data_IF_902151076663
#
_entry.id   IF_902151076663
#
_cell.length_a   1.000
_cell.length_b   1.000
_cell.length_c   1.000
_cell.angle_alpha   90.00
_cell.angle_beta   90.00
_cell.angle_gamma   90.00
#
_symmetry.space_group_name_H-M   'P 1'
#
loop_
_entity.id
_entity.type
_entity.pdbx_description
1 polymer ?
#
# COMPACT_ATOMS: atom_id res chain seq x y z
N UNK A 1 11.28 11.69 -18.72
CA UNK A 1 10.59 10.14 -18.24
C UNK A 1 9.90 10.49 -17.35
N UNK A 2 8.58 9.38 -18.09
CA UNK A 2 7.02 9.57 -17.46
C UNK A 2 7.34 9.11 -16.18
N UNK A 3 6.34 9.61 -15.24
CA UNK A 3 5.52 9.43 -14.34
C UNK A 3 5.67 8.02 -13.31
N UNK A 4 6.15 8.19 -12.54
CA UNK A 4 6.39 7.45 -10.97
C UNK A 4 5.40 6.47 -11.30
N UNK A 5 6.90 4.73 -11.49
CA UNK A 5 6.43 3.47 -11.23
C UNK A 5 5.08 3.38 -10.36
N UNK A 6 3.74 3.32 -10.61
CA UNK A 6 2.29 3.45 -10.03
C UNK A 6 2.61 1.53 -10.00
N UNK A 7 2.33 1.86 -8.03
CA UNK A 7 2.64 0.21 -7.67
C UNK A 7 1.28 -0.44 -8.33
N UNK A 8 1.51 -1.80 -8.42
CA UNK A 8 0.65 -3.10 -8.76
C UNK A 8 -0.45 -2.96 -7.33
N UNK A 9 -1.78 -3.34 -7.85
CA UNK A 9 -2.40 -3.81 -6.64
C UNK A 9 -1.77 -5.44 -5.85
N UNK A 10 -1.31 -4.96 -4.56
CA UNK A 10 -1.57 -6.13 -3.78
C UNK A 10 -2.40 -6.86 -3.01
N UNK A 11 -1.74 -8.21 -3.85
CA UNK A 11 -3.07 -9.38 -3.96
C UNK A 11 -2.39 -10.64 -3.59
N UNK A 12 -1.88 -10.50 -2.33
CA UNK A 12 -1.15 -11.52 -1.39
C UNK A 12 -2.61 -12.49 -0.44
N UNK A 13 -1.85 -13.69 0.07
CA UNK A 13 -3.15 -14.48 0.42
C UNK A 13 -2.10 -14.27 1.80
N UNK A 14 -2.53 -14.31 3.09
CA UNK A 14 -1.93 -13.97 4.17
C UNK A 14 -1.39 -15.20 4.73
N UNK A 15 -2.05 -16.24 4.76
CA UNK A 15 -1.54 -17.58 4.88
C UNK A 15 -0.60 -18.24 3.42
N UNK A 16 0.39 -17.43 2.56
CA UNK A 16 1.52 -17.56 1.96
C UNK A 16 2.55 -17.65 3.02
N UNK A 17 3.75 -18.19 3.05
CA UNK A 17 5.06 -18.05 3.33
C UNK A 17 5.90 -17.40 3.13
N UNK A 18 5.51 -16.51 2.10
CA UNK A 18 6.28 -15.53 1.81
C UNK A 18 5.24 -13.98 1.69
N UNK A 19 4.01 -14.57 2.35
CA UNK A 19 3.12 -12.99 2.78
C UNK A 19 3.77 -11.85 3.53
N UNK A 20 4.59 -12.46 4.26
CA UNK A 20 5.40 -11.35 4.82
C UNK A 20 6.38 -10.22 3.75
N UNK A 21 7.02 -11.07 3.26
CA UNK A 21 7.93 -10.55 2.21
C UNK A 21 7.58 -9.62 1.13
N UNK A 22 6.54 -10.14 0.75
CA UNK A 22 5.81 -9.61 -0.68
C UNK A 22 5.20 -8.58 -0.37
N UNK A 23 4.37 -8.42 1.22
CA UNK A 23 3.99 -7.00 1.91
C UNK A 23 5.39 -5.60 2.13
N UNK A 24 6.21 -6.24 2.55
CA UNK A 24 7.00 -5.74 3.06
C UNK A 24 7.87 -4.88 1.22
N UNK A 25 8.32 -5.88 0.47
CA UNK A 25 8.88 -5.07 -0.81
C UNK A 25 7.85 -4.15 -1.26
N UNK A 26 5.96 -4.39 -1.23
CA UNK A 26 5.23 -3.78 -1.89
C UNK A 26 5.09 -2.51 -1.16
N UNK A 27 5.44 -2.66 -0.02
CA UNK A 27 4.86 -1.01 0.94
C UNK A 27 6.30 -0.15 0.39
N UNK A 28 7.35 -0.51 0.58
CA UNK A 28 8.58 -0.06 -0.02
C UNK A 28 8.40 0.76 -1.07
N UNK A 29 7.80 -0.11 -2.32
CA UNK A 29 7.34 0.39 -3.37
C UNK A 29 6.57 1.64 -3.71
N UNK A 30 5.16 1.37 -2.61
CA UNK A 30 4.31 2.04 -2.24
C UNK A 30 4.58 3.28 -1.83
N UNK A 31 5.56 3.48 -0.82
CA UNK A 31 5.99 4.76 -0.27
C UNK A 31 6.97 5.87 -1.11
N UNK A 32 7.41 4.81 -2.21
CA UNK A 32 8.34 5.42 -3.34
C UNK A 32 7.39 6.29 -4.40
N UNK A 33 6.19 5.45 -4.44
CA UNK A 33 5.29 6.37 -5.22
C UNK A 33 4.56 7.58 -4.37
N UNK A 34 4.51 7.25 -3.11
CA UNK A 34 3.67 8.64 -2.53
C UNK A 34 4.28 9.75 -2.26
N UNK A 35 5.79 9.62 -2.25
CA UNK A 35 7.35 10.33 -2.20
C UNK A 35 7.63 10.96 -3.24
N UNK A 36 6.93 10.62 -4.45
CA UNK A 36 7.23 11.07 -5.56
C UNK A 36 6.18 11.98 -6.36
N UNK A 37 4.84 11.60 -5.53
CA UNK A 37 3.71 12.33 -6.53
C UNK A 37 3.83 14.08 -5.58
N UNK A 38 3.26 15.20 -6.42
CA UNK A 38 3.60 16.44 -6.15
C UNK A 38 2.80 17.27 -4.96
N UNK A 39 1.49 16.40 -4.92
CA UNK A 39 1.22 16.56 -3.97
C UNK A 39 1.34 17.07 -2.37
N UNK A 40 1.10 17.93 -1.71
CA UNK A 40 1.47 17.73 -0.07
C UNK A 40 0.11 17.51 0.49
N UNK A 41 0.46 16.88 1.81
CA UNK A 41 -0.63 16.63 2.26
C UNK A 41 -2.01 15.01 1.74
N UNK A 42 -1.10 14.42 1.17
CA UNK A 42 -1.80 13.04 0.67
C UNK A 42 -2.55 12.09 1.80
N UNK A 43 -3.84 12.01 1.90
CA UNK A 43 -4.04 11.18 1.99
C UNK A 43 -3.54 9.70 2.21
N UNK A 44 -2.64 9.17 2.40
CA UNK A 44 -2.09 8.08 2.61
C UNK A 44 -2.86 6.50 2.60
N UNK A 45 -3.70 6.89 3.84
CA UNK A 45 -4.87 5.42 4.07
C UNK A 45 -5.64 5.44 2.74
N UNK A 46 -6.55 6.37 2.27
CA UNK A 46 -7.24 6.20 0.98
C UNK A 46 -6.61 5.89 -0.33
N UNK A 47 -5.05 6.21 0.19
CA UNK A 47 -4.41 5.63 -1.51
C UNK A 47 -4.22 4.19 -1.20
N UNK A 48 -3.67 3.62 0.38
CA UNK A 48 -3.29 2.72 0.25
C UNK A 48 -4.15 2.00 0.20
N UNK A 49 -5.69 1.75 0.50
CA UNK A 49 -6.98 1.19 0.14
C UNK A 49 -6.95 0.89 -1.22
N UNK A 50 -6.57 1.41 -2.15
CA UNK A 50 -6.66 1.83 -3.42
C UNK A 50 -5.90 0.57 -4.25
N UNK A 51 -4.79 0.36 -3.40
CA UNK A 51 -3.99 -0.06 -4.01
C UNK A 51 -3.73 -1.93 -3.07
N UNK A 52 -4.94 -1.91 -2.70
CA UNK A 52 -4.49 -3.56 -2.04
C UNK A 52 -5.52 -4.03 -2.20
N UNK A 53 -5.92 -5.60 -2.04
CA UNK A 53 -7.00 -6.30 -2.81
C UNK A 53 -7.81 -6.12 -1.38
N UNK A 54 -9.27 -6.31 -1.26
CA UNK A 54 -10.46 -6.61 -0.95
C UNK A 54 -10.00 -7.43 0.69
N UNK A 55 -8.95 -8.53 0.59
CA UNK A 55 -8.85 -9.64 1.35
C UNK A 55 -7.57 -8.52 2.41
N UNK A 56 -7.21 -8.00 1.55
CA UNK A 56 -5.99 -7.25 2.73
C UNK A 56 -6.49 -5.99 2.97
N UNK A 57 -7.74 -5.29 2.42
CA UNK A 57 -8.39 -4.33 2.71
C UNK A 57 -9.03 -4.21 3.78
N UNK A 58 -9.41 -5.62 4.09
CA UNK A 58 -10.26 -5.91 5.77
C UNK A 58 -9.51 -6.07 6.99
N UNK A 59 -7.99 -6.16 6.82
CA UNK A 59 -7.09 -5.94 7.83
C UNK A 59 -7.02 -4.46 7.87
N UNK A 60 -6.87 -3.63 6.77
CA UNK A 60 -6.55 -2.01 7.11
C UNK A 60 -7.93 -1.38 7.21
N UNK A 61 -9.30 -1.77 7.35
CA UNK A 61 -10.44 -0.97 7.22
C UNK A 61 -10.57 -0.55 8.91
N UNK A 62 -9.81 -1.31 9.74
CA UNK A 62 -10.38 -0.96 11.38
C UNK A 62 -9.23 -0.36 11.53
N UNK A 63 -8.00 -0.20 11.18
CA UNK A 63 -6.96 0.97 11.35
C UNK A 63 -7.37 2.24 11.27
N UNK A 64 -7.21 3.41 12.73
CA UNK A 64 -7.97 5.05 11.91
C UNK A 64 -6.70 5.79 11.31
N UNK A 65 -5.49 5.69 11.32
CA UNK A 65 -4.33 6.31 10.73
C UNK A 65 -3.80 4.98 9.39
N UNK A 66 -3.08 5.91 8.80
CA UNK A 66 -2.16 4.89 7.75
C UNK A 66 -0.82 4.32 8.64
N UNK A 67 -0.26 4.92 9.87
CA UNK A 67 0.57 4.09 10.82
C UNK A 67 -0.10 2.95 11.37
N UNK A 68 -1.58 3.15 11.79
CA UNK A 68 -1.88 1.95 12.13
C UNK A 68 -2.21 0.97 11.37
N UNK A 69 -2.31 0.89 10.18
CA UNK A 69 -2.84 0.20 9.13
C UNK A 69 -1.41 -0.83 8.22
N UNK A 70 -0.45 -0.46 8.25
CA UNK A 70 0.87 -0.93 7.67
C UNK A 70 1.74 -1.73 8.88
#
# INVERSE_FOLDING_TARGET
MDRFLKPERLDVDPSSPTSSEQWKHWLATFENFLAALPQENLDKKSLLVNFVSPRIYSSIAASRTYEDAI
#
